data_IF_783643499750
#
_entry.id   IF_783643499750
#
_cell.length_a   1.000
_cell.length_b   1.000
_cell.length_c   1.000
_cell.angle_alpha   90.00
_cell.angle_beta   90.00
_cell.angle_gamma   90.00
#
_symmetry.space_group_name_H-M   'P 1'
#
loop_
_entity.id
_entity.type
_entity.pdbx_description
1 polymer ?
#
# COMPACT_ATOMS: atom_id res chain seq x y z
N UNK A 1 -21.70 61.43 -60.02
CA UNK A 1 -21.43 61.45 -58.26
C UNK A 1 -21.87 59.67 -57.95
N UNK A 2 -22.51 58.87 -59.08
CA UNK A 2 -22.63 57.10 -58.38
C UNK A 2 -21.25 56.63 -58.44
N UNK A 3 -20.53 57.32 -59.27
CA UNK A 3 -19.07 56.01 -58.79
C UNK A 3 -18.14 56.04 -57.89
N UNK A 4 -18.59 57.01 -57.01
CA UNK A 4 -17.88 57.58 -55.31
C UNK A 4 -18.56 56.41 -54.22
N UNK A 5 -20.09 56.35 -54.62
CA UNK A 5 -20.86 55.70 -53.57
C UNK A 5 -20.46 54.34 -53.47
N UNK A 6 -20.47 53.11 -55.24
CA UNK A 6 -20.13 52.07 -55.37
C UNK A 6 -18.77 51.64 -54.58
N UNK A 7 -17.56 52.78 -54.78
CA UNK A 7 -16.33 52.58 -54.51
C UNK A 7 -16.36 51.97 -52.84
N UNK A 8 -17.19 53.07 -52.06
CA UNK A 8 -17.54 52.98 -50.61
C UNK A 8 -17.80 52.12 -50.21
N UNK A 9 -19.21 51.73 -50.71
CA UNK A 9 -19.98 50.11 -50.37
C UNK A 9 -18.96 48.73 -50.39
N UNK A 10 -18.19 48.86 -51.69
CA UNK A 10 -17.16 47.60 -52.04
C UNK A 10 -16.08 47.77 -50.44
N UNK A 11 -15.20 48.88 -50.37
CA UNK A 11 -14.70 48.96 -49.03
C UNK A 11 -15.52 48.65 -47.73
N UNK A 12 -16.62 48.92 -47.31
CA UNK A 12 -17.20 48.62 -46.50
C UNK A 12 -18.15 46.97 -46.27
N UNK A 13 -18.28 46.53 -47.12
CA UNK A 13 -18.18 44.79 -47.73
C UNK A 13 -16.69 44.37 -47.30
N UNK A 14 -15.76 44.68 -47.60
CA UNK A 14 -14.42 44.16 -47.51
C UNK A 14 -14.46 44.54 -45.97
N UNK A 15 -14.30 45.40 -45.51
CA UNK A 15 -14.17 45.74 -43.71
C UNK A 15 -15.24 44.99 -43.00
N UNK A 16 -16.28 44.78 -43.23
CA UNK A 16 -17.21 43.81 -42.90
C UNK A 16 -16.85 42.43 -42.97
N UNK A 17 -16.58 41.73 -44.27
CA UNK A 17 -16.13 40.63 -44.22
C UNK A 17 -14.76 40.03 -43.29
N UNK A 18 -13.84 41.22 -43.15
CA UNK A 18 -12.94 40.90 -42.05
C UNK A 18 -13.12 40.64 -40.92
N UNK A 19 -14.02 41.77 -40.53
CA UNK A 19 -14.47 41.70 -39.36
C UNK A 19 -15.32 40.23 -38.51
N UNK A 20 -16.25 39.64 -39.86
CA UNK A 20 -16.58 38.68 -39.66
C UNK A 20 -15.93 37.85 -39.21
N UNK A 21 -14.98 37.20 -40.15
CA UNK A 21 -13.95 36.08 -40.44
C UNK A 21 -13.38 36.34 -39.66
N UNK A 22 -12.66 37.58 -38.53
CA UNK A 22 -11.80 37.22 -37.27
C UNK A 22 -12.71 37.38 -36.02
N UNK A 23 -14.36 37.94 -35.82
CA UNK A 23 -15.28 37.68 -35.02
C UNK A 23 -15.03 35.89 -34.83
N UNK A 24 -15.18 35.30 -35.99
CA UNK A 24 -15.72 33.57 -35.87
C UNK A 24 -14.21 33.14 -35.25
N UNK A 25 -13.44 33.46 -35.81
CA UNK A 25 -11.77 33.15 -35.74
C UNK A 25 -11.91 33.38 -34.02
N UNK A 26 -11.85 34.37 -33.30
CA UNK A 26 -12.10 34.77 -31.77
C UNK A 26 -12.95 33.57 -31.40
N UNK A 27 -14.27 33.55 -31.65
CA UNK A 27 -15.11 32.78 -31.03
C UNK A 27 -14.75 31.56 -31.40
N UNK A 28 -14.12 30.60 -32.27
CA UNK A 28 -13.83 29.53 -32.55
C UNK A 28 -12.81 29.37 -31.43
N UNK A 29 -11.84 29.94 -30.80
CA UNK A 29 -10.62 30.27 -30.37
C UNK A 29 -10.89 29.97 -28.57
N UNK A 30 -12.40 30.32 -28.40
CA UNK A 30 -12.17 31.17 -26.51
C UNK A 30 -13.38 29.64 -26.54
N UNK A 31 -13.98 28.89 -27.64
CA UNK A 31 -14.81 27.71 -27.51
C UNK A 31 -13.91 26.77 -27.33
N UNK A 32 -12.87 26.92 -28.16
CA UNK A 32 -11.90 25.66 -28.00
C UNK A 32 -10.93 25.80 -26.58
N UNK A 33 -10.60 26.92 -25.82
CA UNK A 33 -9.95 27.31 -24.67
C UNK A 33 -10.83 26.63 -23.75
N UNK A 34 -12.39 27.07 -23.72
CA UNK A 34 -13.44 26.99 -22.60
C UNK A 34 -13.51 24.88 -22.59
N UNK A 35 -13.17 24.41 -23.64
CA UNK A 35 -13.48 23.00 -23.90
C UNK A 35 -12.36 22.78 -23.21
N UNK A 36 -11.12 22.90 -23.26
CA UNK A 36 -10.18 22.56 -22.63
C UNK A 36 -9.30 22.67 -21.34
N UNK A 37 -10.46 24.05 -20.96
CA UNK A 37 -10.34 24.10 -19.51
C UNK A 37 -11.48 23.11 -18.87
N UNK A 38 -12.46 23.06 -19.09
CA UNK A 38 -13.53 22.60 -18.56
C UNK A 38 -12.75 21.06 -18.30
N UNK A 39 -12.24 20.58 -19.68
CA UNK A 39 -11.65 19.34 -19.59
C UNK A 39 -10.92 18.70 -18.38
N UNK A 40 -9.67 19.89 -18.22
CA UNK A 40 -8.78 19.52 -17.66
C UNK A 40 -9.48 19.95 -16.08
N UNK A 41 -10.58 20.77 -15.76
CA UNK A 41 -11.36 20.95 -14.59
C UNK A 41 -11.72 19.61 -13.95
N UNK A 42 -12.53 18.93 -15.08
CA UNK A 42 -13.46 17.55 -15.06
C UNK A 42 -12.13 16.74 -14.47
N UNK A 43 -11.11 16.55 -15.30
CA UNK A 43 -9.78 15.53 -14.75
C UNK A 43 -9.54 16.10 -13.23
N UNK A 44 -8.97 16.89 -13.01
CA UNK A 44 -8.65 17.26 -11.85
C UNK A 44 -10.10 16.93 -10.76
N UNK A 45 -10.88 16.72 -11.00
CA UNK A 45 -12.27 17.05 -9.87
C UNK A 45 -12.27 15.03 -9.70
N UNK A 46 -12.37 14.78 -10.68
CA UNK A 46 -12.51 13.03 -11.02
C UNK A 46 -11.43 12.47 -9.97
N UNK A 47 -10.35 13.16 -9.42
CA UNK A 47 -9.68 12.72 -8.64
C UNK A 47 -10.28 12.87 -6.97
N UNK A 48 -11.24 13.61 -6.73
CA UNK A 48 -11.37 14.55 -5.28
C UNK A 48 -12.80 12.77 -4.81
N UNK A 49 -12.52 12.54 -3.71
CA UNK A 49 -13.28 11.78 -2.94
C UNK A 49 -14.05 12.44 -2.35
N UNK A 50 -15.42 12.45 -2.02
CA UNK A 50 -16.17 13.37 -0.89
C UNK A 50 -16.30 11.83 0.23
N UNK A 51 -16.21 11.97 1.31
CA UNK A 51 -16.37 11.19 2.20
C UNK A 51 -17.58 11.71 3.02
N UNK A 52 -18.68 11.10 2.63
CA UNK A 52 -19.90 11.63 4.00
C UNK A 52 -19.58 11.08 5.22
N UNK A 53 -19.50 11.97 5.93
CA UNK A 53 -19.71 11.39 8.24
C UNK A 53 -20.62 11.91 8.11
N UNK A 54 -21.86 10.68 8.25
CA UNK A 54 -22.69 11.07 9.15
C UNK A 54 -23.63 12.60 9.04
N UNK A 55 -23.24 13.08 7.78
CA UNK A 55 -24.28 14.46 7.62
C UNK A 55 -23.52 15.53 8.51
N UNK A 56 -22.84 15.72 8.98
CA UNK A 56 -22.13 16.84 9.83
C UNK A 56 -21.20 17.45 9.54
N UNK A 57 -20.23 16.93 8.93
CA UNK A 57 -19.01 17.72 7.84
C UNK A 57 -18.43 17.34 6.24
N UNK A 58 -18.70 17.62 5.45
CA UNK A 58 -17.95 17.36 4.07
C UNK A 58 -16.39 18.03 4.83
N UNK A 59 -15.88 16.51 5.35
CA UNK A 59 -14.00 16.37 5.05
C UNK A 59 -13.66 16.46 3.63
N UNK A 60 -12.89 17.71 2.95
CA UNK A 60 -12.20 17.32 2.20
C UNK A 60 -11.48 16.52 2.23
N UNK A 61 -11.51 15.11 1.68
CA UNK A 61 -10.40 14.30 2.10
C UNK A 61 -9.70 14.94 0.69
N UNK A 62 -8.00 15.50 1.06
CA UNK A 62 -7.53 16.04 0.09
C UNK A 62 -7.19 14.71 -0.64
N UNK A 63 -7.12 14.31 -1.89
CA UNK A 63 -7.25 12.98 -2.80
C UNK A 63 -5.88 13.49 -2.67
N UNK A 64 -5.03 12.86 -2.40
CA UNK A 64 -3.50 13.05 -2.54
C UNK A 64 -3.17 11.70 -3.73
N UNK A 65 -2.69 12.07 -4.45
CA UNK A 65 -2.53 11.67 -6.09
C UNK A 65 -1.90 10.18 -6.14
N UNK A 66 -3.19 9.40 -6.91
CA UNK A 66 -3.42 7.94 -6.80
C UNK A 66 -2.14 7.69 -6.52
N UNK A 67 -1.12 8.25 -7.50
CA UNK A 67 0.35 7.45 -7.80
C UNK A 67 1.37 8.20 -6.58
N UNK A 68 1.34 9.05 -5.57
CA UNK A 68 2.06 9.20 -4.51
C UNK A 68 1.56 7.88 -3.50
N UNK A 69 0.42 7.92 -3.46
CA UNK A 69 -0.40 6.76 -2.38
C UNK A 69 0.12 5.51 -2.57
N UNK A 70 0.03 4.82 -3.91
CA UNK A 70 0.31 3.92 -4.25
C UNK A 70 1.89 2.72 -3.30
N UNK A 71 3.51 3.69 -3.52
CA UNK A 71 4.03 3.42 -2.56
C UNK A 71 3.89 3.31 -0.82
N UNK A 72 3.15 4.10 -0.40
CA UNK A 72 2.82 3.55 0.80
C UNK A 72 1.95 2.66 1.21
N UNK A 73 0.24 2.81 0.42
CA UNK A 73 -0.14 1.52 0.35
C UNK A 73 0.71 0.21 -0.16
N UNK A 74 1.55 -0.26 -0.81
CA UNK A 74 2.33 -1.30 -1.30
C UNK A 74 3.32 -1.67 0.01
N UNK A 75 3.75 -0.72 0.82
CA UNK A 75 4.39 -0.81 1.98
C UNK A 75 3.97 -1.05 3.42
N UNK A 76 2.42 -0.48 3.03
CA UNK A 76 1.94 -1.08 4.50
C UNK A 76 1.23 -2.38 4.19
N UNK A 77 0.84 -2.83 3.07
CA UNK A 77 0.52 -4.65 2.45
C UNK A 77 1.67 -5.26 2.93
N UNK A 78 2.71 -4.80 2.29
CA UNK A 78 3.73 -6.07 2.41
C UNK A 78 4.31 -6.12 4.56
N UNK A 79 4.06 -4.92 5.31
CA UNK A 79 4.17 -4.90 6.40
C UNK A 79 3.08 -5.87 7.03
N UNK A 80 1.88 -5.30 7.08
CA UNK A 80 0.79 -5.67 7.57
C UNK A 80 0.59 -7.72 7.50
N UNK A 81 0.85 -8.17 5.96
CA UNK A 81 1.68 -9.60 5.84
C UNK A 81 2.31 -10.16 6.39
N UNK A 82 3.80 -9.48 6.67
CA UNK A 82 4.44 -9.90 7.52
C UNK A 82 4.33 -10.07 9.20
N UNK A 83 3.42 -9.00 9.50
CA UNK A 83 3.03 -8.96 10.99
C UNK A 83 1.78 -9.93 11.03
N UNK A 84 1.22 -10.20 10.15
CA UNK A 84 0.23 -11.29 10.42
C UNK A 84 0.63 -12.70 9.95
N UNK A 85 1.73 -13.22 9.02
CA UNK A 85 2.35 -14.75 9.21
C UNK A 85 3.28 -15.49 10.32
N UNK A 86 4.05 -13.80 10.16
CA UNK A 86 5.33 -14.39 11.46
C UNK A 86 5.14 -14.00 12.59
N UNK A 87 4.41 -13.55 13.35
CA UNK A 87 3.73 -13.14 14.90
C UNK A 87 2.69 -14.16 15.14
N UNK A 88 3.69 -15.42 16.11
CA UNK A 88 2.86 -16.31 16.20
C UNK A 88 2.64 -16.08 18.03
N UNK A 89 1.42 -16.74 18.51
CA UNK A 89 1.50 -17.01 19.55
C UNK A 89 1.90 -18.42 20.05
N UNK A 90 1.68 -19.20 21.63
CA UNK A 90 1.57 -20.59 21.82
C UNK A 90 -0.39 -20.73 21.77
N UNK A 91 -1.01 -20.15 20.68
CA UNK A 91 -2.40 -20.51 20.63
C UNK A 91 -2.52 -20.97 19.35
N UNK A 92 -2.89 -22.17 19.12
CA UNK A 92 -3.55 -22.88 17.68
C UNK A 92 -4.05 -22.12 16.62
N UNK A 93 -5.62 -21.41 17.34
CA UNK A 93 -6.74 -20.65 16.51
C UNK A 93 -6.18 -19.26 16.61
N UNK A 94 -5.05 -18.57 17.34
CA UNK A 94 -4.50 -17.55 17.13
C UNK A 94 -3.74 -17.71 15.92
N UNK A 95 -3.07 -18.74 15.84
CA UNK A 95 -2.04 -18.41 14.71
C UNK A 95 -3.03 -18.86 13.40
N UNK A 96 -3.83 -20.22 13.27
CA UNK A 96 -4.56 -20.35 12.30
C UNK A 96 -5.19 -19.12 11.65
N UNK A 97 -5.96 -18.01 13.00
CA UNK A 97 -6.76 -16.90 12.65
C UNK A 97 -5.69 -15.51 11.80
N UNK A 98 -4.56 -16.04 12.10
CA UNK A 98 -3.47 -14.67 11.66
C UNK A 98 -3.10 -15.29 10.06
N UNK A 99 -2.54 -16.73 10.35
CA UNK A 99 -2.32 -17.34 8.81
C UNK A 99 -3.20 -17.09 7.85
N UNK A 100 -4.58 -17.47 7.92
CA UNK A 100 -5.46 -17.09 7.26
C UNK A 100 -5.67 -15.75 6.61
N UNK A 101 -5.90 -14.42 7.50
CA UNK A 101 -5.76 -14.03 7.09
C UNK A 101 -4.17 -12.82 6.16
N UNK A 102 -3.22 -13.42 6.55
CA UNK A 102 -2.39 -13.10 5.70
C UNK A 102 -2.49 -13.85 4.34
N UNK A 103 -2.82 -14.93 4.26
CA UNK A 103 -3.15 -15.33 2.97
C UNK A 103 -3.99 -14.57 2.13
N UNK A 104 -4.63 -13.82 2.66
CA UNK A 104 -5.32 -13.11 1.44
C UNK A 104 -4.80 -12.10 0.80
N UNK A 105 -3.51 -11.62 1.48
CA UNK A 105 -2.62 -10.90 0.67
C UNK A 105 -1.47 -11.20 0.08
N UNK A 106 -1.34 -12.55 0.21
CA UNK A 106 -0.51 -13.51 -0.82
C UNK A 106 -0.53 -14.17 -1.80
N UNK A 107 -0.06 -14.90 -2.68
CA UNK A 107 -0.51 -15.83 -3.60
C UNK A 107 -0.03 -17.48 -3.03
N UNK A 108 -0.26 -18.94 -3.79
CA UNK A 108 0.22 -19.91 -3.52
C UNK A 108 1.92 -20.45 -2.91
N UNK A 109 2.65 -19.17 -3.07
CA UNK A 109 3.89 -19.27 -2.68
C UNK A 109 4.25 -18.76 -1.34
N UNK A 110 3.13 -18.18 -0.33
CA UNK A 110 3.24 -18.23 1.23
C UNK A 110 2.20 -19.24 1.57
N UNK A 111 1.76 -20.01 0.95
CA UNK A 111 0.19 -21.48 1.38
C UNK A 111 1.38 -22.34 1.40
N UNK A 112 2.41 -22.80 0.34
CA UNK A 112 3.39 -23.43 0.03
C UNK A 112 4.68 -23.52 1.58
N UNK A 113 4.93 -22.04 1.75
CA UNK A 113 5.61 -22.35 2.86
C UNK A 113 5.34 -22.49 4.08
N UNK A 114 3.84 -21.86 4.37
CA UNK A 114 3.28 -22.07 5.62
C UNK A 114 3.02 -23.92 5.62
N UNK A 115 2.75 -24.59 4.26
CA UNK A 115 2.70 -25.81 4.57
C UNK A 115 3.79 -26.72 4.94
N UNK A 116 5.07 -26.45 4.45
CA UNK A 116 6.35 -26.87 4.93
C UNK A 116 6.65 -26.37 6.26
N UNK A 117 6.11 -25.51 6.68
CA UNK A 117 6.66 -25.24 8.44
C UNK A 117 5.52 -26.52 9.06
N UNK A 118 4.28 -26.95 8.70
CA UNK A 118 3.24 -27.19 9.16
C UNK A 118 3.73 -28.58 9.35
N UNK A 119 4.23 -29.06 8.10
CA UNK A 119 4.79 -30.49 7.84
C UNK A 119 5.86 -30.98 8.97
N UNK A 120 6.80 -29.86 8.95
CA UNK A 120 8.02 -30.02 10.12
C UNK A 120 7.50 -29.94 11.60
N UNK A 121 6.42 -30.01 11.22
CA UNK A 121 5.93 -29.54 13.15
C UNK A 121 6.36 -28.50 13.87
N UNK A 122 6.33 -27.54 13.03
CA UNK A 122 6.81 -26.25 13.55
C UNK A 122 6.24 -25.31 14.68
N UNK A 123 4.64 -25.19 13.98
CA UNK A 123 3.42 -24.70 15.13
C UNK A 123 3.30 -25.29 15.98
N UNK A 124 3.22 -26.78 16.04
CA UNK A 124 3.44 -27.86 17.52
C UNK A 124 4.40 -27.58 18.37
N UNK A 125 5.20 -26.99 17.87
CA UNK A 125 6.69 -26.92 18.66
C UNK A 125 6.41 -25.68 19.24
N UNK A 126 6.19 -24.49 18.99
CA UNK A 126 5.39 -23.14 19.25
C UNK A 126 4.86 -23.50 20.32
N UNK A 127 3.69 -24.21 20.30
CA UNK A 127 2.67 -24.01 21.26
C UNK A 127 2.95 -25.14 22.52
N UNK A 128 3.84 -26.30 22.07
CA UNK A 128 3.80 -27.12 23.36
C UNK A 128 5.24 -26.57 23.93
N UNK A 129 6.16 -25.56 23.35
CA UNK A 129 6.79 -25.42 24.35
C UNK A 129 6.61 -23.76 24.86
N UNK A 130 5.21 -23.53 25.00
CA UNK A 130 4.50 -21.97 24.77
C UNK A 130 5.77 -20.79 24.70
N UNK A 131 5.99 -20.68 23.12
CA UNK A 131 6.98 -19.56 22.44
C UNK A 131 5.75 -18.62 21.95
N UNK A 132 6.16 -17.67 22.52
CA UNK A 132 5.68 -16.40 21.91
C UNK A 132 6.92 -15.83 20.57
N UNK A 133 6.50 -15.76 19.04
CA UNK A 133 7.24 -14.86 18.45
C UNK A 133 6.63 -13.91 18.00
N UNK A 134 7.21 -12.90 17.83
CA UNK A 134 6.62 -10.87 17.48
C UNK A 134 7.68 -10.61 16.20
N UNK A 135 7.17 -9.94 15.42
CA UNK A 135 7.92 -9.54 14.30
C UNK A 135 7.71 -8.05 14.18
N UNK A 136 8.43 -7.46 14.14
CA UNK A 136 8.56 -5.92 13.79
C UNK A 136 9.47 -5.65 12.53
N UNK A 137 8.83 -5.26 11.91
CA UNK A 137 9.09 -5.13 10.17
C UNK A 137 10.15 -3.25 10.29
N UNK A 138 11.29 -3.06 10.12
CA UNK A 138 12.44 -2.13 10.30
C UNK A 138 12.18 -1.71 8.72
N UNK A 139 12.30 -2.49 7.51
CA UNK A 139 12.56 -1.60 6.61
C UNK A 139 11.68 -2.13 5.17
N UNK A 140 11.09 -1.54 4.63
CA UNK A 140 10.28 -2.38 3.26
C UNK A 140 11.04 -1.23 2.24
N UNK A 141 11.84 -2.04 1.06
CA UNK A 141 12.21 -1.53 -0.16
C UNK A 141 11.57 -1.90 -1.27
N UNK A 142 10.78 -1.31 -2.15
CA UNK A 142 10.00 -1.44 -3.35
C UNK A 142 10.37 -0.77 -4.78
N UNK A 143 10.87 -1.45 -5.41
CA UNK A 143 11.38 -0.82 -6.61
C UNK A 143 9.73 -0.98 -7.05
N UNK A 144 9.44 0.51 -7.64
CA UNK A 144 8.87 0.68 -8.82
C UNK A 144 8.41 0.94 -10.09
N UNK A 145 9.92 0.59 -10.38
CA UNK A 145 10.28 0.88 -11.90
C UNK A 145 9.94 -0.41 -12.72
N UNK A 146 10.11 -1.26 -12.63
CA UNK A 146 9.57 -2.46 -13.39
C UNK A 146 8.71 -3.19 -12.31
N UNK A 147 7.44 -3.47 -13.38
CA UNK A 147 6.43 -4.27 -13.04
C UNK A 147 6.26 -5.90 -13.37
N UNK A 148 5.89 -6.60 -12.24
CA UNK A 148 5.89 -6.80 -10.89
C UNK A 148 6.86 -6.34 -10.44
N UNK A 149 6.38 -5.57 -8.91
CA UNK A 149 7.17 -4.82 -8.03
C UNK A 149 8.15 -5.58 -7.07
N UNK A 150 8.78 -5.56 -7.44
CA UNK A 150 9.96 -6.06 -6.67
C UNK A 150 10.27 -5.60 -5.26
N UNK A 151 10.27 -6.49 -4.09
CA UNK A 151 10.24 -5.83 -2.67
C UNK A 151 10.74 -6.81 -1.61
N UNK A 152 11.86 -6.08 -1.05
CA UNK A 152 13.02 -6.44 -0.07
C UNK A 152 12.16 -5.98 1.42
N UNK A 153 11.63 -6.99 2.27
CA UNK A 153 11.56 -6.30 3.46
C UNK A 153 12.71 -7.25 4.33
N UNK A 154 13.24 -6.04 5.64
CA UNK A 154 13.99 -6.14 6.89
C UNK A 154 12.92 -6.28 7.98
N UNK A 155 12.83 -7.01 9.14
CA UNK A 155 12.31 -7.10 9.74
C UNK A 155 13.36 -8.32 10.88
N UNK A 156 12.88 -7.84 12.38
CA UNK A 156 13.31 -8.36 13.37
C UNK A 156 12.18 -9.29 13.79
N UNK A 157 12.53 -10.62 14.49
CA UNK A 157 11.59 -12.10 14.88
C UNK A 157 12.31 -11.66 16.46
N UNK A 158 11.82 -11.11 17.79
CA UNK A 158 11.55 -11.49 19.02
C UNK A 158 10.78 -12.94 19.17
N UNK A 159 11.40 -13.72 19.39
CA UNK A 159 11.58 -14.64 20.17
C UNK A 159 11.29 -14.77 21.52
N UNK A 160 9.83 -15.22 22.56
CA UNK A 160 10.37 -15.23 23.95
C UNK A 160 9.94 -16.30 24.29
N UNK A 161 11.00 -17.72 25.11
CA UNK A 161 10.36 -18.60 25.61
C UNK A 161 10.64 -18.08 27.22
N UNK A 162 10.18 -19.12 28.14
CA UNK A 162 10.20 -18.98 29.34
C UNK A 162 11.79 -18.76 30.19
N UNK A 163 12.51 -19.13 29.35
CA UNK A 163 14.02 -18.88 30.01
C UNK A 163 15.03 -17.60 29.22
N UNK A 164 14.62 -17.50 28.32
CA UNK A 164 15.29 -16.68 27.29
C UNK A 164 14.80 -16.07 26.45
N UNK A 165 14.88 -14.36 25.89
CA UNK A 165 14.81 -13.93 24.49
C UNK A 165 15.64 -13.74 23.83
N UNK A 166 15.18 -14.54 22.73
CA UNK A 166 15.97 -14.66 20.99
C UNK A 166 15.70 -13.38 20.51
N UNK A 167 16.39 -12.88 19.59
CA UNK A 167 16.15 -11.89 18.37
C UNK A 167 16.64 -12.71 17.05
N UNK A 168 16.06 -12.56 15.65
CA UNK A 168 16.55 -13.35 14.82
C UNK A 168 16.25 -11.92 13.79
N UNK A 169 16.94 -11.76 12.71
CA UNK A 169 17.06 -10.93 12.16
C UNK A 169 16.09 -12.24 10.73
N UNK A 170 14.91 -11.25 9.76
CA UNK A 170 14.49 -11.87 9.36
C UNK A 170 14.36 -11.07 7.72
N UNK A 171 15.01 -11.24 6.70
CA UNK A 171 15.28 -11.05 5.43
C UNK A 171 14.70 -11.43 4.22
N UNK A 172 13.26 -10.73 3.12
CA UNK A 172 12.07 -11.90 3.17
C UNK A 172 12.55 -11.00 1.61
N UNK A 173 12.18 -11.41 0.67
CA UNK A 173 12.11 -10.83 -0.71
C UNK A 173 10.38 -11.68 -1.25
N UNK A 174 9.58 -10.31 -2.29
CA UNK A 174 8.62 -10.94 -3.00
C UNK A 174 8.27 -10.24 -4.20
N UNK A 175 7.61 -10.56 -4.86
CA UNK A 175 6.90 -9.30 -5.85
C UNK A 175 5.79 -8.91 -5.86
N UNK A 176 5.33 -7.75 -5.94
CA UNK A 176 4.09 -7.11 -5.39
C UNK A 176 3.37 -7.04 -7.00
N UNK A 177 2.16 -7.48 -7.37
CA UNK A 177 1.40 -7.17 -7.99
C UNK A 177 0.26 -6.96 -7.74
N UNK A 178 -0.41 -5.91 -9.02
CA UNK A 178 -2.14 -5.29 -8.15
C UNK A 178 -3.01 -6.17 -8.64
N UNK A 179 -3.63 -6.11 -7.61
CA UNK A 179 -5.12 -7.19 -7.34
C UNK A 179 -6.68 -5.84 -6.98
N UNK A 180 -7.67 -6.97 -7.14
CA UNK A 180 -8.33 -5.94 -6.90
C UNK A 180 -8.66 -5.71 -5.15
N UNK A 181 -9.14 -4.59 -5.17
CA UNK A 181 -9.33 -4.62 -3.59
C UNK A 181 -10.77 -4.76 -3.28
N UNK A 182 -10.65 -4.90 -2.31
CA UNK A 182 -11.33 -5.82 -1.05
C UNK A 182 -11.22 -5.92 0.32
N UNK A 183 -12.63 -5.91 1.16
CA UNK A 183 -12.59 -6.10 2.47
C UNK A 183 -11.67 -7.11 3.58
N UNK A 184 -11.12 -7.78 2.91
CA UNK A 184 -9.69 -8.67 3.08
C UNK A 184 -8.71 -8.68 2.60
N UNK A 185 -8.76 -7.52 1.95
CA UNK A 185 -7.38 -6.89 0.98
C UNK A 185 -7.59 -5.32 0.59
N UNK A 186 -7.58 -4.18 1.78
CA UNK A 186 -8.56 -3.19 0.85
C UNK A 186 -7.08 -2.42 0.11
N UNK A 187 -5.63 -2.31 0.22
CA UNK A 187 -4.60 -1.79 -0.77
C UNK A 187 -4.47 -2.47 -2.27
N UNK A 188 -5.18 -3.71 -2.39
CA UNK A 188 -5.26 -4.19 -3.61
C UNK A 188 -4.18 -4.52 -4.20
N UNK A 189 -2.90 -5.24 -3.53
CA UNK A 189 -2.05 -5.75 -3.34
C UNK A 189 -1.96 -7.46 -3.71
N UNK A 190 -1.44 -8.32 -4.29
CA UNK A 190 -0.86 -9.60 -4.05
C UNK A 190 0.49 -9.79 -3.97
N UNK A 191 1.09 -10.15 -2.64
CA UNK A 191 2.05 -10.96 -3.16
C UNK A 191 2.52 -11.97 -3.42
N UNK A 192 3.38 -12.46 -4.34
CA UNK A 192 3.91 -13.47 -5.51
C UNK A 192 5.37 -13.67 -4.86
N UNK A 193 5.35 -15.35 -4.82
CA UNK A 193 7.22 -15.28 -4.97
C UNK A 193 7.76 -15.04 -3.49
N UNK A 194 6.98 -15.27 -2.59
CA UNK A 194 7.67 -14.98 -1.14
C UNK A 194 9.12 -15.98 -0.97
N UNK A 195 9.99 -15.40 -0.67
CA UNK A 195 11.18 -16.41 -0.28
C UNK A 195 11.84 -15.75 0.81
N UNK A 196 12.69 -16.69 1.81
CA UNK A 196 13.27 -16.25 2.86
C UNK A 196 14.79 -16.02 2.34
N UNK A 197 15.15 -15.19 2.57
CA UNK A 197 16.69 -15.02 2.46
C UNK A 197 17.34 -14.96 3.22
N UNK A 198 17.03 -14.59 4.14
CA UNK A 198 18.10 -15.02 5.68
C UNK A 198 17.12 -15.05 7.09
N UNK A 199 17.28 -15.69 7.92
CA UNK A 199 16.85 -15.92 9.71
C UNK A 199 17.64 -16.57 10.16
N UNK A 200 18.47 -15.51 10.25
CA UNK A 200 19.75 -15.81 11.47
C UNK A 200 19.51 -15.09 13.36
N UNK A 201 19.87 -15.92 14.24
CA UNK A 201 20.01 -15.38 15.42
C UNK A 201 20.90 -14.43 15.47
N UNK A 202 20.42 -13.18 15.60
CA UNK A 202 21.19 -12.07 16.66
C UNK A 202 21.93 -12.37 17.46
N UNK A 203 21.22 -12.65 18.65
CA UNK A 203 21.68 -12.87 20.42
C UNK A 203 20.56 -13.58 21.08
N UNK A 204 20.82 -14.54 22.22
CA UNK A 204 20.28 -14.48 22.90
C UNK A 204 20.02 -14.10 24.89
N UNK A 205 19.35 -13.07 25.24
CA UNK A 205 19.52 -12.44 26.78
C UNK A 205 18.03 -13.89 27.17
N UNK A 206 19.23 -14.34 28.64
CA UNK A 206 18.45 -14.58 29.60
C UNK A 206 17.46 -13.96 30.33
N UNK A 207 16.26 -13.77 30.58
CA UNK A 207 15.61 -13.89 31.75
C UNK A 207 15.88 -14.19 33.27
N UNK A 208 16.36 -13.34 33.93
CA UNK A 208 16.76 -13.45 35.02
C UNK A 208 15.41 -13.52 35.47
N UNK A 209 15.41 -14.68 36.31
CA UNK A 209 14.39 -15.01 37.51
C UNK A 209 14.89 -14.41 38.11
N UNK A 210 14.25 -13.25 39.28
CA UNK A 210 14.66 -12.90 40.79
C UNK A 210 14.24 -14.30 41.57
N UNK A 211 15.84 -14.90 42.06
CA UNK A 211 15.08 -15.99 43.08
C UNK A 211 14.12 -15.39 44.21
N UNK A 212 12.92 -16.23 44.03
CA UNK A 212 11.53 -15.85 44.96
C UNK A 212 12.16 -15.73 46.65
N UNK A 213 11.49 -14.82 47.23
CA UNK A 213 12.17 -14.51 48.67
C UNK A 213 11.65 -15.87 49.28
N UNK A 214 11.07 -17.22 49.37
CA UNK A 214 11.13 -17.86 49.54
C UNK A 214 12.72 -19.51 49.81
N UNK A 215 13.37 -18.99 49.08
CA UNK A 215 14.82 -19.68 48.85
C UNK A 215 15.92 -18.88 49.51
N UNK A 216 15.83 -18.15 50.48
CA UNK A 216 16.34 -17.11 51.38
C UNK A 216 16.50 -17.87 52.78
N UNK A 217 15.20 -18.21 53.28
CA UNK A 217 14.89 -18.91 54.33
C UNK A 217 15.63 -20.52 54.99
N UNK A 218 16.64 -20.38 54.55
CA UNK A 218 17.38 -22.21 54.71
C UNK A 218 18.85 -21.72 54.99
N UNK A 219 19.19 -21.11 56.12
CA UNK A 219 20.53 -21.49 57.27
C UNK A 219 20.77 -20.70 58.18
#
# INVERSE_FOLDING_TARGET
MEFKTLKNIESSFRHLRLFSMLFLGACTLISVAAVWTSYRFAEAQRQKIYVLDQGKSLILALSQDMAQNRPVEAREHVRRFHELFFTLSPDREAIEGNVRRALYLADGSAIAYYQSLAEKGYFNRIIASNVSQNVVVDSIRCDFDCYPYAVETFARQKIVRESNVTERTLVTTCRLRNAVRSDNNPQGFLIEDLRILENKDLGSCLLYTSPSPRDISGS
#
